data_IF_778941301153
#
_entry.id   IF_778941301153
#
_cell.length_a   1.000
_cell.length_b   1.000
_cell.length_c   1.000
_cell.angle_alpha   90.00
_cell.angle_beta   90.00
_cell.angle_gamma   90.00
#
_symmetry.space_group_name_H-M   'P 1'
#
loop_
_entity.id
_entity.type
_entity.pdbx_description
1 polymer ?
#
# COMPACT_ATOMS: atom_id res chain seq x y z
N UNK A 1 1.44 20.67 -6.86
CA UNK A 1 0.49 20.56 -6.52
C UNK A 1 0.06 20.40 -5.02
N UNK A 2 -0.18 21.06 -3.73
CA UNK A 2 0.03 20.96 -2.40
C UNK A 2 -0.18 19.31 -1.84
N UNK A 3 0.04 18.50 -0.99
CA UNK A 3 -0.06 17.09 -0.75
C UNK A 3 -1.04 16.85 -0.43
N UNK A 4 -1.92 17.76 0.37
CA UNK A 4 -3.06 17.93 0.83
C UNK A 4 -4.17 17.75 -0.36
N UNK A 5 -4.15 17.93 -1.51
CA UNK A 5 -4.54 17.37 -2.18
C UNK A 5 -4.96 15.56 -2.39
N UNK A 6 -3.39 14.98 -2.74
CA UNK A 6 -3.33 13.46 -2.58
C UNK A 6 -3.63 13.32 -1.30
N UNK A 7 -3.51 13.58 0.18
CA UNK A 7 -3.81 13.54 1.25
C UNK A 7 -5.95 13.09 1.07
N UNK A 8 -6.41 13.80 0.78
CA UNK A 8 -7.65 14.10 0.30
C UNK A 8 -8.33 12.90 -0.59
N UNK A 9 -7.86 12.68 -1.89
CA UNK A 9 -7.85 11.45 -2.76
C UNK A 9 -7.49 10.28 -1.87
N UNK A 10 -6.56 9.75 -0.89
CA UNK A 10 -6.37 8.64 -0.18
C UNK A 10 -7.29 8.10 0.69
N UNK A 11 -7.74 9.66 1.73
CA UNK A 11 -8.34 9.22 2.58
C UNK A 11 -9.91 9.22 2.19
N UNK A 12 -10.79 9.80 0.66
CA UNK A 12 -11.83 9.44 0.17
C UNK A 12 -12.00 7.99 -0.48
N UNK A 13 -10.62 7.49 -1.09
CA UNK A 13 -10.78 6.48 -1.94
C UNK A 13 -10.10 5.21 -1.47
N UNK A 14 -9.48 5.37 -0.79
CA UNK A 14 -8.55 4.37 0.01
C UNK A 14 -8.56 3.83 1.85
N UNK A 15 -9.19 5.00 2.56
CA UNK A 15 -9.50 4.39 3.75
C UNK A 15 -10.93 4.05 3.75
N UNK A 16 -11.09 2.35 3.71
CA UNK A 16 -12.00 2.31 3.82
C UNK A 16 -11.72 0.47 4.82
N UNK A 17 -12.96 -0.16 4.86
CA UNK A 17 -12.70 -1.29 5.11
C UNK A 17 -13.37 -2.14 3.64
N UNK A 18 -12.55 -3.60 3.17
CA UNK A 18 -12.50 -4.13 2.43
C UNK A 18 -13.39 -5.69 2.83
N UNK A 19 -14.45 -5.90 2.44
CA UNK A 19 -15.15 -7.20 2.93
C UNK A 19 -15.13 -7.88 1.48
N UNK A 20 -15.04 -9.45 1.69
CA UNK A 20 -14.72 -10.28 0.67
C UNK A 20 -15.10 -11.55 1.56
N UNK A 21 -15.02 -12.37 0.17
CA UNK A 21 -15.51 -13.80 0.65
C UNK A 21 -14.18 -14.73 0.28
N UNK A 22 -13.48 -15.55 1.18
CA UNK A 22 -12.59 -16.48 1.13
C UNK A 22 -12.56 -17.96 1.25
N UNK A 23 -12.67 -19.03 0.76
CA UNK A 23 -12.73 -20.46 0.92
C UNK A 23 -14.50 -20.26 2.12
N UNK A 24 -15.79 -19.77 1.08
CA UNK A 24 -16.63 -19.09 2.05
C UNK A 24 -17.20 -19.27 3.26
N UNK A 25 -15.96 -18.14 3.53
CA UNK A 25 -15.79 -17.17 5.14
C UNK A 25 -15.51 -15.55 4.91
N UNK A 26 -16.36 -14.78 5.49
CA UNK A 26 -16.60 -13.44 5.03
C UNK A 26 -14.88 -13.08 6.05
N UNK A 27 -14.01 -12.14 5.14
CA UNK A 27 -12.79 -11.34 5.58
C UNK A 27 -12.78 -10.32 4.90
N UNK A 28 -12.64 -9.45 6.78
CA UNK A 28 -12.73 -7.62 6.40
C UNK A 28 -11.22 -7.53 6.50
N UNK A 29 -10.45 -6.84 5.44
CA UNK A 29 -9.40 -6.23 5.56
C UNK A 29 -9.55 -4.44 5.56
N UNK A 30 -9.04 -3.83 6.49
CA UNK A 30 -9.14 -2.35 7.02
C UNK A 30 -7.44 -1.55 6.04
N UNK A 31 -7.66 -0.83 5.32
CA UNK A 31 -6.38 -0.02 4.85
C UNK A 31 -6.44 0.95 6.12
N UNK A 32 -5.18 0.79 6.95
CA UNK A 32 -4.68 1.96 7.46
C UNK A 32 -3.51 2.53 7.46
N UNK A 33 -2.90 2.63 6.31
CA UNK A 33 -2.02 3.57 5.43
C UNK A 33 -1.55 3.42 4.14
N UNK A 34 -1.19 4.61 3.88
CA UNK A 34 -0.73 4.67 2.47
C UNK A 34 0.80 5.34 2.44
N UNK A 35 1.24 5.03 1.59
CA UNK A 35 2.82 5.56 1.45
C UNK A 35 2.42 5.53 -0.22
N UNK A 36 3.22 7.18 -0.60
CA UNK A 36 3.32 7.48 -2.19
C UNK A 36 5.01 7.83 -2.21
N UNK A 37 5.89 7.35 -3.38
CA UNK A 37 7.07 7.42 -3.45
C UNK A 37 7.05 7.40 -5.03
N UNK A 38 8.02 8.46 -5.43
CA UNK A 38 8.61 8.33 -7.09
C UNK A 38 9.84 7.05 -6.88
N UNK A 39 10.10 6.65 -8.24
CA UNK A 39 10.47 5.92 -8.52
C UNK A 39 11.04 5.93 -9.69
N UNK A 40 11.93 5.32 -10.46
CA UNK A 40 13.21 6.02 -11.89
C UNK A 40 12.02 5.03 -12.80
N UNK A 41 11.69 3.56 -12.49
CA UNK A 41 10.98 2.54 -13.26
C UNK A 41 9.18 2.95 -13.94
N UNK A 42 8.95 3.32 -15.10
CA UNK A 42 7.15 3.41 -15.31
C UNK A 42 6.47 2.02 -15.46
N UNK A 43 7.35 1.11 -15.17
CA UNK A 43 6.76 -0.25 -15.53
C UNK A 43 5.56 -0.27 -14.43
N UNK A 44 4.89 -1.16 -14.84
CA UNK A 44 3.28 -1.71 -14.00
C UNK A 44 4.17 -3.05 -13.25
N UNK A 45 3.59 -2.85 -11.85
CA UNK A 45 4.54 -4.08 -11.05
C UNK A 45 3.61 -3.93 -9.78
N UNK A 46 3.73 -5.17 -8.96
CA UNK A 46 3.44 -5.40 -7.58
C UNK A 46 4.08 -5.99 -6.64
N UNK A 47 3.87 -5.81 -5.29
CA UNK A 47 4.12 -6.87 -4.33
C UNK A 47 3.48 -7.19 -3.25
N UNK A 48 3.51 -8.20 -2.71
CA UNK A 48 2.44 -8.28 -1.52
C UNK A 48 3.48 -9.06 -0.34
N UNK A 49 3.48 -8.22 0.73
CA UNK A 49 3.90 -8.48 1.91
C UNK A 49 3.10 -8.87 2.93
N UNK A 50 3.64 -10.32 3.74
CA UNK A 50 3.15 -10.51 5.34
C UNK A 50 4.38 -9.60 6.32
N UNK A 51 3.52 -8.85 6.80
CA UNK A 51 4.88 -8.89 8.22
C UNK A 51 4.17 -9.34 9.41
N UNK A 52 2.92 -10.21 9.17
CA UNK A 52 2.02 -10.91 10.35
C UNK A 52 0.98 -11.80 9.85
N UNK A 53 0.66 -13.05 10.92
CA UNK A 53 -0.84 -13.36 9.88
C UNK A 53 -2.26 -12.46 9.43
N UNK A 54 -2.01 -11.50 10.23
CA UNK A 54 -3.47 -10.15 10.62
C UNK A 54 -2.77 -8.96 9.57
N UNK A 55 -1.41 -8.77 9.12
CA UNK A 55 -0.67 -7.49 9.00
C UNK A 55 -0.05 -7.42 7.39
N UNK A 56 -0.34 -7.39 6.21
CA UNK A 56 -0.37 -6.78 4.94
C UNK A 56 0.01 -5.37 4.12
N UNK A 57 1.44 -5.96 3.27
CA UNK A 57 1.06 -4.43 2.58
C UNK A 57 1.31 -4.69 1.34
N UNK A 58 0.58 -4.40 0.35
CA UNK A 58 0.55 -4.37 -1.00
C UNK A 58 0.97 -3.11 -1.60
N UNK A 59 2.20 -3.56 -2.39
CA UNK A 59 2.84 -2.41 -2.93
C UNK A 59 2.44 -2.54 -4.52
N UNK A 60 1.88 -1.21 -5.43
CA UNK A 60 1.77 -1.13 -6.68
C UNK A 60 2.60 0.18 -6.70
N UNK A 61 3.34 -0.35 -8.24
CA UNK A 61 4.18 0.52 -8.69
C UNK A 61 3.60 0.33 -10.22
N UNK A 62 3.79 1.96 -10.48
CA UNK A 62 3.16 2.46 -12.05
C UNK A 62 3.46 3.66 -11.76
N UNK A 63 4.11 4.13 -13.60
CA UNK A 63 4.08 5.31 -13.86
C UNK A 63 4.97 6.26 -13.63
N UNK A 64 5.91 5.62 -13.00
CA UNK A 64 6.98 6.64 -12.06
C UNK A 64 7.19 6.60 -10.52
N UNK A 65 5.44 5.68 -10.33
CA UNK A 65 5.49 5.67 -8.57
C UNK A 65 5.48 4.61 -8.37
N UNK A 66 5.34 4.37 -6.94
CA UNK A 66 5.01 2.71 -6.15
C UNK A 66 4.37 3.64 -5.01
N UNK A 67 3.09 2.76 -4.72
CA UNK A 67 1.92 3.30 -3.57
C UNK A 67 1.75 1.96 -2.83
N UNK A 68 2.23 2.21 -1.63
CA UNK A 68 2.00 0.85 -0.59
C UNK A 68 0.49 1.32 0.21
N UNK A 69 0.46 0.10 0.87
CA UNK A 69 -1.68 0.05 1.14
C UNK A 69 -0.85 -0.67 2.60
N UNK A 70 -0.86 -0.25 3.63
CA UNK A 70 -0.66 -0.84 5.05
C UNK A 70 -2.62 -1.47 5.18
N UNK A 71 -2.40 -2.67 5.19
CA UNK A 71 -3.81 -3.47 6.04
C UNK A 71 -3.62 -3.82 7.15
N UNK A 72 -4.81 -4.40 7.60
CA UNK A 72 -4.88 -5.05 9.00
C UNK A 72 -6.50 -5.90 8.60
N UNK A 73 -6.11 -7.46 8.99
CA UNK A 73 -7.70 -8.14 8.92
C UNK A 73 -7.94 -7.94 10.03
N UNK A 74 -9.26 -8.51 10.11
CA UNK A 74 -10.10 -8.64 11.18
C UNK A 74 -9.84 -10.27 11.75
N UNK A 75 -9.49 -11.16 11.11
CA UNK A 75 -8.73 -12.26 11.37
C UNK A 75 -7.81 -12.86 10.31
N UNK A 76 -6.80 -14.03 11.12
CA UNK A 76 -5.79 -14.32 10.24
C UNK A 76 -5.79 -15.18 9.04
N UNK A 77 -5.52 -14.97 7.87
CA UNK A 77 -5.36 -15.66 6.74
C UNK A 77 -4.43 -16.58 6.47
N UNK A 78 -4.89 -18.02 6.00
CA UNK A 78 -4.41 -18.28 5.54
C UNK A 78 -2.96 -18.22 4.61
N UNK A 79 -2.11 -18.47 4.30
CA UNK A 79 -1.15 -18.13 3.22
C UNK A 79 -1.69 -18.86 1.93
N UNK A 80 -2.48 -19.94 1.98
CA UNK A 80 -2.82 -20.57 1.06
C UNK A 80 -3.68 -19.95 -0.18
N UNK A 81 -4.74 -18.61 0.65
CA UNK A 81 -5.56 -18.03 0.07
C UNK A 81 -4.85 -16.98 -0.50
N UNK A 82 -3.58 -16.38 -0.20
CA UNK A 82 -2.72 -15.16 -0.53
C UNK A 82 -3.00 -15.01 -1.82
N UNK A 83 -2.79 -15.84 -2.74
CA UNK A 83 -3.17 -15.61 -4.25
C UNK A 83 -4.28 -15.41 -4.99
N UNK A 84 -5.48 -15.72 -3.68
CA UNK A 84 -7.00 -15.48 -4.43
C UNK A 84 -7.66 -13.55 -3.85
N UNK A 85 -6.47 -13.27 -2.65
CA UNK A 85 -6.60 -11.75 -1.80
C UNK A 85 -5.95 -11.12 -2.80
N UNK A 86 -4.76 -11.38 -3.04
CA UNK A 86 -4.49 -10.36 -3.86
C UNK A 86 -4.60 -9.90 -5.23
N UNK A 87 -5.29 -11.15 -5.78
CA UNK A 87 -5.87 -11.02 -7.05
C UNK A 87 -7.01 -9.70 -6.86
N UNK A 88 -7.98 -9.95 -5.71
CA UNK A 88 -9.02 -9.76 -5.29
C UNK A 88 -8.83 -7.91 -5.09
N UNK A 89 -7.80 -7.69 -4.41
CA UNK A 89 -6.91 -6.80 -3.80
C UNK A 89 -6.64 -5.51 -5.21
N UNK A 90 -5.98 -6.05 -6.22
CA UNK A 90 -5.46 -5.83 -7.67
C UNK A 90 -6.73 -5.16 -8.26
N UNK A 91 -7.87 -6.04 -8.37
CA UNK A 91 -9.18 -5.93 -8.97
C UNK A 91 -10.04 -4.69 -8.65
N UNK A 92 -9.54 -4.48 -6.71
CA UNK A 92 -10.96 -3.42 -6.15
C UNK A 92 -10.28 -2.15 -6.25
N UNK A 93 -8.62 -2.25 -5.96
CA UNK A 93 -7.72 -1.01 -5.74
C UNK A 93 -7.28 -0.80 -6.96
N UNK A 94 -6.75 -1.18 -7.51
CA UNK A 94 -6.11 -0.64 -9.05
C UNK A 94 -6.46 1.05 -9.41
N UNK A 95 -7.96 0.79 -9.60
CA UNK A 95 -8.75 2.07 -10.15
C UNK A 95 -8.21 3.30 -9.33
N UNK A 96 -8.48 3.31 -7.93
CA UNK A 96 -7.98 3.63 -6.76
C UNK A 96 -6.94 4.24 -6.72
N UNK A 97 -5.98 3.59 -7.15
CA UNK A 97 -4.65 3.99 -7.44
C UNK A 97 -3.81 4.06 -8.51
N UNK A 98 -4.33 3.85 -9.59
CA UNK A 98 -4.46 4.46 -10.44
C UNK A 98 -5.04 6.14 -10.58
N UNK A 99 -5.75 6.44 -9.82
CA UNK A 99 -6.19 7.85 -9.59
C UNK A 99 -5.59 8.75 -9.18
N UNK A 100 -5.05 8.14 -8.12
CA UNK A 100 -4.08 8.45 -7.13
C UNK A 100 -2.91 9.24 -7.93
N UNK A 101 -2.25 8.01 -8.55
CA UNK A 101 -1.10 7.71 -9.46
C UNK A 101 -1.35 8.99 -10.21
N UNK A 102 -2.05 8.91 -11.34
CA UNK A 102 -2.27 10.19 -12.80
C UNK A 102 -2.83 11.06 -11.84
N UNK A 103 -2.78 11.63 -10.68
CA UNK A 103 -3.31 13.00 -9.86
C UNK A 103 -1.42 13.80 -9.38
N UNK A 104 -0.94 12.44 -8.69
CA UNK A 104 0.38 12.65 -8.45
C UNK A 104 1.49 13.22 -9.48
N UNK A 105 1.66 12.25 -11.21
CA UNK A 105 2.37 12.39 -11.69
C UNK A 105 2.16 13.94 -12.73
N UNK A 106 0.82 14.69 -12.45
CA UNK A 106 1.16 16.09 -13.04
C UNK A 106 1.47 17.29 -11.85
N UNK A 107 1.75 16.95 -10.94
CA UNK A 107 2.36 18.16 -10.15
C UNK A 107 3.17 17.85 -8.84
N UNK A 108 2.98 16.36 -8.39
CA UNK A 108 3.47 16.06 -7.30
C UNK A 108 5.38 15.92 -7.13
N UNK A 109 6.11 16.81 -6.51
CA UNK A 109 7.69 16.85 -6.75
C UNK A 109 8.24 16.38 -5.50
N UNK A 110 7.62 15.68 -4.35
CA UNK A 110 7.67 15.02 -3.19
C UNK A 110 9.10 13.65 -3.67
N UNK A 111 9.66 13.48 -3.05
CA UNK A 111 10.54 12.08 -2.92
C UNK A 111 9.57 10.94 -2.99
N UNK A 112 8.76 10.56 -1.84
CA UNK A 112 7.87 10.24 -0.57
C UNK A 112 7.35 10.77 0.60
N UNK A 113 6.12 10.61 1.07
CA UNK A 113 4.95 10.64 1.61
C UNK A 113 4.13 9.98 2.20
N UNK A 114 3.95 9.81 3.54
CA UNK A 114 2.94 9.12 4.30
C UNK A 114 1.52 10.52 3.89
N UNK A 115 0.26 9.44 3.28
CA UNK A 115 -1.10 10.08 3.22
C UNK A 115 -1.85 9.55 4.21
N UNK A 116 -2.00 8.05 4.30
CA UNK A 116 -2.49 7.63 5.48
C UNK A 116 -1.86 7.24 6.62
N UNK A 117 -2.40 7.25 7.86
CA UNK A 117 -2.02 6.86 9.22
C UNK A 117 -3.38 6.66 9.76
N UNK A 118 -4.02 5.97 9.77
CA UNK A 118 -5.37 5.34 10.55
C UNK A 118 -5.30 4.36 11.45
N UNK A 119 -4.37 5.07 12.64
CA UNK A 119 -3.93 3.68 13.53
C UNK A 119 -3.62 2.42 13.28
N UNK A 120 -2.36 2.57 12.16
CA UNK A 120 -1.55 1.71 11.97
C UNK A 120 -0.83 1.01 13.47
N UNK A 121 -1.11 -0.39 13.03
CA UNK A 121 -0.35 -1.04 14.45
C UNK A 121 1.43 -0.46 14.65
N UNK A 122 2.03 -1.29 15.16
CA UNK A 122 3.29 -0.69 15.64
C UNK A 122 4.28 -1.18 14.82
N UNK A 123 3.88 -2.36 14.26
CA UNK A 123 4.76 -2.77 13.12
C UNK A 123 4.34 -2.03 11.48
N UNK A 124 3.32 -2.61 11.38
CA UNK A 124 3.31 -1.81 10.22
C UNK A 124 3.79 -0.03 10.26
N UNK A 125 3.70 0.59 11.01
CA UNK A 125 4.08 2.01 11.54
C UNK A 125 5.55 1.56 11.48
N UNK A 126 6.76 0.78 12.23
CA UNK A 126 7.72 0.72 11.84
C UNK A 126 8.06 -0.01 10.31
N UNK A 127 7.32 -0.31 9.50
CA UNK A 127 7.55 -0.71 8.63
C UNK A 127 7.79 0.33 7.39
N UNK A 128 6.35 1.46 7.71
CA UNK A 128 6.13 2.23 6.82
C UNK A 128 7.25 3.22 7.00
N UNK A 129 7.48 4.12 8.24
CA UNK A 129 8.46 4.94 8.21
C UNK A 129 9.93 4.30 7.75
N UNK A 130 10.44 3.12 8.07
CA UNK A 130 11.48 2.61 7.21
C UNK A 130 11.32 2.94 6.13
N UNK A 131 10.35 2.32 5.67
CA UNK A 131 10.07 2.76 4.12
C UNK A 131 10.22 3.91 3.33
N UNK A 132 9.32 5.06 4.29
CA UNK A 132 9.64 6.65 4.17
C UNK A 132 10.94 7.19 3.87
N UNK A 133 11.87 6.59 5.44
CA UNK A 133 13.08 7.03 5.30
C UNK A 133 14.03 6.64 4.30
N UNK A 134 13.83 5.00 3.82
CA UNK A 134 14.85 5.00 2.22
C UNK A 134 14.85 5.24 1.60
N UNK A 135 13.45 6.08 0.91
CA UNK A 135 12.95 6.52 -0.40
C UNK A 135 13.61 8.18 -0.11
N UNK A 136 13.46 9.10 1.01
CA UNK A 136 13.74 9.86 1.27
C UNK A 136 15.26 10.31 1.03
N UNK A 137 15.80 8.99 1.62
CA UNK A 137 17.71 9.18 1.61
C UNK A 137 17.91 8.78 -0.01
N UNK A 138 17.05 8.05 -0.29
CA UNK A 138 17.73 7.56 -1.89
C UNK A 138 18.03 6.38 -2.32
N UNK A 139 17.76 5.51 -1.05
CA UNK A 139 18.10 4.19 -0.78
C UNK A 139 17.41 3.18 -1.42
N UNK A 140 18.72 1.82 -1.91
CA UNK A 140 18.00 0.94 -1.89
C UNK A 140 16.42 0.65 -1.23
N UNK A 141 15.06 0.33 -1.72
CA UNK A 141 14.28 -0.50 -0.69
C UNK A 141 14.27 -1.81 -0.92
N UNK A 142 15.13 -2.43 -2.22
CA UNK A 142 14.69 -3.78 -2.32
C UNK A 142 15.97 -4.79 -1.60
N UNK A 143 16.75 -3.88 -1.71
CA UNK A 143 17.95 -4.70 -0.70
C UNK A 143 17.58 -5.27 0.79
N UNK A 144 16.53 -5.41 1.44
CA UNK A 144 16.48 -6.27 2.32
C UNK A 144 14.42 -6.12 2.93
N UNK A 145 13.79 -7.38 2.40
CA UNK A 145 12.95 -8.30 3.30
C UNK A 145 13.40 -9.51 2.98
N UNK A 146 14.74 -9.97 3.69
CA UNK A 146 15.04 -11.58 4.28
C UNK A 146 13.88 -11.52 5.09
N UNK A 147 13.07 -12.45 4.81
CA UNK A 147 12.20 -13.18 5.41
C UNK A 147 12.84 -13.91 7.09
N UNK A 148 12.79 -13.28 8.40
CA UNK A 148 13.86 -13.67 9.60
C UNK A 148 12.68 -15.16 9.75
#
# INVERSE_FOLDING_TARGET
MPIGKLYAIARSELAKDLVFEIDDEPVTLSIKGLLIAQVDSKSYNFSFFELSESEFVLAVQMKGFIVYLAMEADEEIDEEAYPELVRILLEQLTPAIAFLVTRAEKDYTGKADLLLDDDMSPSLKEFFYGLLMKYRKGRPVYEQTEVA
#
